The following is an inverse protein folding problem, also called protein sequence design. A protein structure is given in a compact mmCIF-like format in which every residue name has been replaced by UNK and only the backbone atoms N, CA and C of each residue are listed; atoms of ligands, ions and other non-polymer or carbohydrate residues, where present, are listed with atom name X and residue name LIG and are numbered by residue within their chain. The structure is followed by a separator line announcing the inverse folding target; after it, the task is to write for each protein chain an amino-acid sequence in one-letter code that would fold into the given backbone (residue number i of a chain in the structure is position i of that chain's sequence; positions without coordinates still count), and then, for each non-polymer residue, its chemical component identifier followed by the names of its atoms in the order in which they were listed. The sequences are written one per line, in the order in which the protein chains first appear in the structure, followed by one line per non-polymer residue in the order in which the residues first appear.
data_IF_541407056209
#
_entry.id   IF_541407056209
#
_cell.length_a   1.000
_cell.length_b   1.000
_cell.length_c   1.000
_cell.angle_alpha   90.00
_cell.angle_beta   90.00
_cell.angle_gamma   90.00
#
_symmetry.space_group_name_H-M   'P 1'
#
loop_
_entity.id
_entity.type
_entity.pdbx_description
1 polymer ?
#
# COMPACT_ATOMS: atom_id res chain seq x y z
N UNK A 1 0.48 8.93 16.11
CA UNK A 1 -1.66 9.14 15.98
C UNK A 1 -1.34 10.55 16.94
N UNK A 2 -1.70 12.01 15.96
CA UNK A 2 -2.26 13.17 16.25
C UNK A 2 -4.13 12.86 16.23
N UNK A 3 -3.92 13.61 17.35
CA UNK A 3 -5.80 14.11 17.57
C UNK A 3 -5.69 15.36 17.35
N UNK A 4 -7.25 15.64 15.94
CA UNK A 4 -7.24 17.36 15.77
C UNK A 4 -8.90 17.63 16.34
N UNK A 5 -8.95 18.54 16.38
CA UNK A 5 -10.79 18.91 16.36
C UNK A 5 -11.33 18.73 15.06
N UNK A 6 -12.67 18.71 14.72
CA UNK A 6 -13.12 19.04 13.25
C UNK A 6 -13.20 20.15 12.88
N UNK A 7 -13.12 21.46 13.90
CA UNK A 7 -13.09 22.72 13.16
C UNK A 7 -11.20 23.14 13.24
N UNK A 8 -10.12 22.48 13.71
CA UNK A 8 -8.90 22.24 13.40
C UNK A 8 -8.68 21.74 11.95
N UNK A 9 -9.58 20.80 11.36
CA UNK A 9 -9.33 19.91 10.16
C UNK A 9 -9.70 20.52 9.19
N UNK A 10 -10.95 21.20 9.21
CA UNK A 10 -11.62 21.58 8.47
C UNK A 10 -10.56 22.81 7.53
N UNK A 11 -10.37 23.19 8.75
CA UNK A 11 -9.00 24.81 8.57
C UNK A 11 -7.74 24.33 8.33
N UNK A 12 -6.96 23.07 8.36
CA UNK A 12 -5.91 22.65 8.10
C UNK A 12 -5.92 21.38 7.06
N UNK A 13 -7.14 21.09 6.36
CA UNK A 13 -7.21 19.75 5.44
C UNK A 13 -5.41 19.07 4.87
N UNK A 14 -5.27 20.46 3.93
CA UNK A 14 -3.72 20.08 3.58
C UNK A 14 -2.80 19.62 4.31
N UNK A 15 -2.37 20.16 5.62
CA UNK A 15 -1.40 20.15 6.00
C UNK A 15 -1.95 18.39 7.13
N UNK A 16 -3.39 18.42 7.50
CA UNK A 16 -3.71 16.92 7.76
C UNK A 16 -3.55 15.86 6.95
N UNK A 17 -3.44 16.00 5.31
CA UNK A 17 -3.54 14.79 4.55
C UNK A 17 -1.77 14.55 4.22
N UNK A 18 -0.98 15.82 4.78
CA UNK A 18 0.46 14.83 4.83
C UNK A 18 1.05 14.18 5.91
N UNK A 19 0.12 14.72 7.02
CA UNK A 19 0.85 14.01 8.07
C UNK A 19 -0.52 12.89 7.79
N UNK A 20 -1.40 12.33 7.61
CA UNK A 20 -2.08 11.53 7.36
C UNK A 20 -1.53 10.04 6.17
N UNK A 21 0.26 10.79 5.65
CA UNK A 21 0.81 9.99 4.96
C UNK A 21 1.71 9.82 5.76
N UNK A 22 2.13 10.02 7.22
CA UNK A 22 3.44 9.25 7.94
C UNK A 22 2.84 8.77 9.06
N UNK A 23 1.41 8.73 9.94
CA UNK A 23 0.55 8.32 10.85
C UNK A 23 -0.31 8.75 10.77
N UNK A 24 -1.37 7.76 11.21
CA UNK A 24 -2.56 7.92 11.80
C UNK A 24 -2.84 9.17 12.43
N UNK A 25 -4.59 9.95 11.74
CA UNK A 25 -4.83 10.88 12.21
C UNK A 25 -5.93 11.30 13.06
N UNK A 26 -6.44 11.34 14.20
CA UNK A 26 -7.82 11.25 14.72
C UNK A 26 -8.26 12.40 14.59
N UNK A 27 -9.80 12.88 14.06
CA UNK A 27 -10.82 13.75 14.00
C UNK A 27 -12.36 13.49 15.10
N UNK A 28 -11.50 14.50 16.09
CA UNK A 28 -12.97 14.50 17.16
C UNK A 28 -13.75 15.55 17.04
N UNK A 29 -15.04 15.14 16.64
CA UNK A 29 -16.35 16.14 16.65
C UNK A 29 -17.23 16.38 18.13
N UNK A 30 -17.56 17.36 18.05
CA UNK A 30 -18.49 17.67 19.67
C UNK A 30 -19.56 16.82 20.46
N UNK A 31 -19.79 16.54 18.88
CA UNK A 31 -20.94 15.30 19.05
C UNK A 31 -20.52 13.79 19.73
N UNK A 32 -18.93 13.70 19.70
CA UNK A 32 -18.33 12.65 20.13
C UNK A 32 -18.16 11.71 19.26
N UNK A 33 -18.24 12.26 18.12
CA UNK A 33 -18.25 10.82 16.78
C UNK A 33 -16.62 11.18 16.60
N UNK A 34 -15.25 9.83 16.29
CA UNK A 34 -14.29 10.11 16.28
C UNK A 34 -13.98 9.44 14.66
N UNK A 35 -13.62 10.18 13.50
CA UNK A 35 -12.64 9.47 12.16
C UNK A 35 -11.36 9.69 12.41
N UNK A 36 -10.87 8.16 11.86
CA UNK A 36 -9.48 8.29 12.03
C UNK A 36 -9.44 8.43 10.03
N UNK A 37 -8.40 9.51 9.49
CA UNK A 37 -7.47 9.50 8.14
C UNK A 37 -6.61 8.75 7.79
N UNK A 38 -6.78 7.53 7.59
CA UNK A 38 -4.98 6.85 6.98
C UNK A 38 -4.89 6.85 5.85
N UNK A 39 -3.97 7.32 4.99
CA UNK A 39 -3.19 7.06 3.74
C UNK A 39 -3.58 5.72 3.15
N UNK A 40 -4.66 5.56 2.17
CA UNK A 40 -4.33 4.72 1.33
C UNK A 40 -2.83 4.57 0.59
N UNK A 41 -2.05 3.09 1.36
CA UNK A 41 -1.48 2.55 0.45
C UNK A 41 -1.70 2.68 -1.08
N UNK A 42 -1.36 3.79 -2.12
CA UNK A 42 -1.45 3.04 -3.23
C UNK A 42 -0.56 1.81 -3.71
N UNK A 43 -1.18 1.01 -3.35
CA UNK A 43 -1.04 -0.73 -3.79
C UNK A 43 0.03 -0.53 -5.20
N UNK A 44 0.88 0.19 -5.56
CA UNK A 44 1.30 -0.20 -6.76
C UNK A 44 2.24 -1.81 -6.27
N UNK A 45 1.25 -2.80 -6.95
CA UNK A 45 1.31 -3.72 -7.04
C UNK A 45 2.40 -3.94 -8.28
N UNK A 46 3.12 -4.64 -7.94
CA UNK A 46 4.57 -4.38 -8.56
C UNK A 46 3.78 -5.17 -9.61
N UNK A 47 4.49 -4.85 -10.72
CA UNK A 47 4.79 -5.52 -12.16
C UNK A 47 4.61 -6.81 -12.20
N UNK A 48 5.30 -7.45 -11.45
CA UNK A 48 5.42 -8.92 -10.97
C UNK A 48 4.74 -9.27 -10.10
N UNK A 49 4.01 -9.07 -9.01
CA UNK A 49 2.55 -9.27 -8.61
C UNK A 49 1.53 -9.86 -9.49
N UNK A 50 1.77 -11.07 -9.89
CA UNK A 50 0.98 -11.61 -10.70
C UNK A 50 0.69 -13.06 -10.10
N UNK A 51 -0.79 -13.43 -10.21
CA UNK A 51 -0.55 -15.04 -9.99
C UNK A 51 0.07 -15.99 -10.28
N UNK A 52 1.00 -16.51 -9.62
CA UNK A 52 1.24 -18.15 -10.49
C UNK A 52 0.49 -19.14 -11.00
N UNK A 53 1.00 -19.64 -11.94
CA UNK A 53 0.17 -21.06 -12.62
C UNK A 53 0.79 -21.90 -12.58
N UNK A 54 -0.19 -23.22 -12.54
CA UNK A 54 0.19 -24.40 -12.28
C UNK A 54 0.73 -24.83 -13.35
N UNK A 55 1.76 -25.32 -13.42
CA UNK A 55 2.65 -25.77 -14.76
C UNK A 55 2.80 -27.95 -14.19
N UNK A 56 2.96 -28.32 -15.04
CA UNK A 56 3.68 -29.38 -15.53
C UNK A 56 5.04 -29.71 -15.38
N UNK A 57 5.71 -28.08 -15.60
CA UNK A 57 7.12 -28.33 -15.47
C UNK A 57 8.22 -28.38 -14.43
N UNK A 58 8.92 -29.54 -14.49
CA UNK A 58 10.19 -30.48 -13.95
C UNK A 58 11.03 -29.51 -13.79
N UNK A 59 12.01 -29.48 -12.41
CA UNK A 59 13.64 -29.28 -12.28
C UNK A 59 14.20 -29.28 -13.26
N UNK A 60 14.11 -30.37 -14.27
CA UNK A 60 14.69 -30.90 -15.51
C UNK A 60 14.24 -29.69 -16.42
N UNK A 61 13.55 -29.48 -16.43
CA UNK A 61 13.03 -28.45 -17.79
C UNK A 61 13.49 -26.84 -17.48
N UNK A 62 13.54 -26.47 -16.46
CA UNK A 62 14.14 -25.40 -16.16
C UNK A 62 15.68 -24.96 -16.49
N UNK A 63 16.65 -26.55 -15.51
CA UNK A 63 17.77 -26.29 -15.82
C UNK A 63 17.64 -27.00 -17.46
N UNK A 64 17.76 -27.60 -18.35
CA UNK A 64 17.56 -27.57 -19.39
C UNK A 64 17.47 -25.83 -20.40
N UNK A 65 16.56 -25.16 -19.92
CA UNK A 65 16.52 -23.87 -20.13
C UNK A 65 17.22 -23.13 -20.28
N UNK A 66 17.94 -23.06 -18.92
CA UNK A 66 19.09 -22.23 -18.08
C UNK A 66 20.43 -22.99 -19.30
N UNK A 67 20.19 -23.90 -19.44
CA UNK A 67 21.67 -24.45 -20.29
C UNK A 67 21.57 -24.11 -21.47
N UNK A 68 20.72 -23.86 -22.23
CA UNK A 68 20.25 -23.17 -23.55
C UNK A 68 20.33 -21.48 -23.71
N UNK A 69 19.85 -21.41 -22.77
CA UNK A 69 20.17 -19.76 -22.65
C UNK A 69 21.72 -19.38 -22.76
N UNK A 70 22.60 -20.13 -22.05
CA UNK A 70 24.19 -19.72 -21.96
C UNK A 70 24.76 -20.31 -22.74
N UNK A 71 24.05 -20.96 -23.57
CA UNK A 71 25.40 -21.52 -25.39
C UNK A 71 24.92 -21.18 -26.25
N UNK A 72 23.66 -20.20 -26.43
CA UNK A 72 23.02 -19.46 -27.05
C UNK A 72 23.86 -17.64 -27.21
#
# INVERSE_FOLDING_TARGET
MKVFTYSEARQNLSKLLLLAQKEEVEIRRRDGTIFSLVSKENKSASPFDVQGIKTKATTANILSAIKHSRTG
#
